data_IF_475990195434
#
_entry.id   IF_475990195434
#
_cell.length_a   1.000
_cell.length_b   1.000
_cell.length_c   1.000
_cell.angle_alpha   90.00
_cell.angle_beta   90.00
_cell.angle_gamma   90.00
#
_symmetry.space_group_name_H-M   'P 1'
#
loop_
_entity.id
_entity.type
_entity.pdbx_description
1 polymer ?
#
# COMPACT_ATOMS: atom_id res chain seq x y z
N UNK A 1 -13.11 59.58 51.28
CA UNK A 1 -13.56 58.49 50.48
C UNK A 1 -13.15 58.98 49.16
N UNK A 2 -13.45 60.50 48.74
CA UNK A 2 -13.39 61.45 47.67
C UNK A 2 -11.93 60.90 46.73
N UNK A 3 -11.07 60.93 47.80
CA UNK A 3 -9.76 60.26 47.34
C UNK A 3 -9.91 59.49 46.38
N UNK A 4 -10.20 57.86 46.92
CA UNK A 4 -10.42 56.65 46.37
C UNK A 4 -11.54 56.45 45.47
N UNK A 5 -12.50 57.08 45.48
CA UNK A 5 -13.62 57.20 44.52
C UNK A 5 -12.83 58.35 42.86
N UNK A 6 -12.05 59.25 42.86
CA UNK A 6 -11.85 59.89 42.34
C UNK A 6 -10.67 59.17 41.53
N UNK A 7 -9.92 58.19 42.51
CA UNK A 7 -8.67 57.20 41.27
C UNK A 7 -9.51 56.45 40.98
N UNK A 8 -10.89 55.85 41.40
CA UNK A 8 -11.11 54.43 40.53
C UNK A 8 -11.69 55.09 39.68
N UNK A 9 -12.57 56.15 39.76
CA UNK A 9 -13.19 56.68 38.33
C UNK A 9 -11.83 57.21 37.08
N UNK A 10 -11.20 57.64 37.97
CA UNK A 10 -10.00 58.34 36.94
C UNK A 10 -9.50 57.13 35.83
N UNK A 11 -9.24 56.11 36.91
CA UNK A 11 -8.66 54.48 36.12
C UNK A 11 -9.98 53.82 35.25
N UNK A 12 -11.25 54.17 36.07
CA UNK A 12 -11.92 53.43 35.20
C UNK A 12 -12.31 53.05 34.19
N UNK A 13 -12.53 54.69 33.19
CA UNK A 13 -11.92 54.75 31.60
C UNK A 13 -11.02 53.83 30.71
N UNK A 14 -9.94 53.59 31.66
CA UNK A 14 -8.96 52.97 31.08
C UNK A 14 -8.88 51.14 31.67
N UNK A 15 -9.88 50.74 31.96
CA UNK A 15 -9.80 49.10 32.22
C UNK A 15 -10.63 48.22 31.68
N UNK A 16 -10.32 48.53 30.32
CA UNK A 16 -10.86 47.53 29.01
C UNK A 16 -12.34 47.28 29.50
N UNK A 17 -12.49 45.79 29.28
CA UNK A 17 -13.95 45.48 29.07
C UNK A 17 -14.82 45.18 30.33
N UNK A 18 -13.94 45.15 31.19
CA UNK A 18 -14.19 44.43 33.05
C UNK A 18 -14.42 45.38 33.68
N UNK A 19 -14.12 47.52 33.00
CA UNK A 19 -14.39 48.60 34.06
C UNK A 19 -15.35 48.79 34.66
N UNK A 20 -16.70 48.12 33.99
CA UNK A 20 -17.90 48.44 34.70
C UNK A 20 -17.78 47.67 36.21
N UNK A 21 -17.20 46.29 36.36
CA UNK A 21 -17.10 45.95 37.53
C UNK A 21 -16.66 46.43 38.92
N UNK A 22 -16.20 47.67 38.69
CA UNK A 22 -15.84 48.60 39.67
C UNK A 22 -17.14 49.57 39.65
N UNK A 23 -18.16 49.88 38.87
CA UNK A 23 -19.31 50.63 39.26
C UNK A 23 -19.84 50.49 40.60
N UNK A 24 -20.23 49.57 41.08
CA UNK A 24 -20.57 49.65 42.30
C UNK A 24 -19.46 49.75 43.92
N UNK A 25 -18.29 49.60 43.26
CA UNK A 25 -17.38 50.06 44.33
C UNK A 25 -17.26 51.88 43.89
N UNK A 26 -17.37 52.54 42.85
CA UNK A 26 -17.34 53.72 43.13
C UNK A 26 -18.55 54.03 43.17
N UNK A 27 -19.79 53.72 43.19
CA UNK A 27 -21.28 53.93 43.80
C UNK A 27 -20.76 53.75 45.40
N UNK A 28 -20.01 52.77 45.84
CA UNK A 28 -20.57 52.74 47.26
C UNK A 28 -19.28 53.35 48.07
N UNK A 29 -18.31 53.83 47.12
CA UNK A 29 -17.45 54.83 47.71
C UNK A 29 -17.90 56.49 47.65
N UNK A 30 -19.03 56.78 46.91
CA UNK A 30 -19.46 57.71 46.60
C UNK A 30 -20.88 58.05 48.13
N UNK A 31 -21.63 57.07 48.00
CA UNK A 31 -22.86 57.20 48.94
C UNK A 31 -22.45 57.01 50.46
N UNK A 32 -21.39 56.18 50.54
CA UNK A 32 -20.78 56.51 51.82
C UNK A 32 -19.84 57.86 52.61
N UNK A 33 -19.29 58.65 52.02
CA UNK A 33 -18.99 59.80 51.68
C UNK A 33 -18.83 59.99 52.98
N UNK A 34 -19.56 60.69 53.98
CA UNK A 34 -20.00 61.37 55.14
C UNK A 34 -20.16 60.54 55.83
N UNK A 35 -20.17 59.03 56.30
CA UNK A 35 -20.50 58.29 57.30
C UNK A 35 -19.57 57.59 58.29
N UNK A 36 -18.26 58.27 58.20
CA UNK A 36 -17.62 58.28 59.44
C UNK A 36 -16.89 56.79 59.42
N UNK A 37 -16.48 55.88 60.25
CA UNK A 37 -16.02 54.84 60.43
C UNK A 37 -16.87 53.38 59.62
N UNK A 38 -18.63 53.33 59.92
CA UNK A 38 -18.75 52.43 59.54
C UNK A 38 -18.89 52.50 58.16
N UNK A 39 -19.64 53.38 57.25
CA UNK A 39 -19.38 54.16 55.67
C UNK A 39 -17.89 53.13 55.30
N UNK A 40 -17.09 53.97 55.74
CA UNK A 40 -15.95 53.24 55.74
C UNK A 40 -15.17 52.21 55.62
N UNK A 41 -15.57 51.50 56.27
CA UNK A 41 -16.03 49.82 56.04
C UNK A 41 -16.43 49.27 54.96
N UNK A 42 -17.81 49.81 54.91
CA UNK A 42 -18.42 49.07 54.18
C UNK A 42 -18.28 49.64 52.85
N UNK A 43 -17.64 50.39 52.09
CA UNK A 43 -17.12 50.85 51.09
C UNK A 43 -16.15 50.15 50.33
N UNK A 44 -15.01 50.34 51.56
CA UNK A 44 -13.04 49.09 51.63
C UNK A 44 -13.75 48.00 51.32
N UNK A 45 -14.82 47.53 52.27
CA UNK A 45 -15.84 45.71 51.53
C UNK A 45 -15.81 45.51 50.38
N UNK A 46 -16.85 46.81 49.52
CA UNK A 46 -16.93 46.96 48.34
C UNK A 46 -15.89 46.95 47.09
N UNK A 47 -14.80 47.68 47.62
CA UNK A 47 -13.36 48.30 46.84
C UNK A 47 -13.00 46.95 46.73
N UNK A 48 -12.86 46.20 47.88
CA UNK A 48 -11.93 44.80 47.56
C UNK A 48 -12.97 43.86 46.83
N UNK A 49 -14.24 43.99 47.01
CA UNK A 49 -14.82 43.24 46.20
C UNK A 49 -14.71 43.47 44.51
N UNK A 50 -14.83 44.51 44.04
CA UNK A 50 -15.14 45.23 42.90
C UNK A 50 -13.51 45.18 42.26
N UNK A 51 -12.58 45.33 42.99
CA UNK A 51 -10.27 45.01 42.17
C UNK A 51 -11.05 43.62 42.44
N UNK A 52 -11.30 42.18 43.33
CA UNK A 52 -11.18 41.17 43.20
C UNK A 52 -11.82 41.22 41.76
N UNK A 53 -13.01 41.18 41.54
CA UNK A 53 -14.02 40.98 40.20
C UNK A 53 -13.28 41.01 38.84
N UNK A 54 -12.51 42.15 39.34
CA UNK A 54 -12.24 42.96 37.95
C UNK A 54 -10.19 42.02 37.85
N UNK A 55 -9.95 41.91 38.79
CA UNK A 55 -8.54 41.33 38.44
C UNK A 55 -8.57 39.51 38.09
N UNK A 56 -10.18 39.17 38.94
CA UNK A 56 -10.65 37.78 38.08
C UNK A 56 -10.65 37.59 36.75
N UNK A 57 -11.45 38.36 36.55
CA UNK A 57 -11.90 38.67 34.96
C UNK A 57 -11.15 38.77 34.04
N UNK A 58 -9.79 39.03 34.45
CA UNK A 58 -8.39 39.91 33.53
C UNK A 58 -7.96 38.80 33.66
N UNK A 59 -7.81 37.69 34.29
CA UNK A 59 -7.27 36.46 34.58
C UNK A 59 -7.66 35.52 33.40
N UNK A 60 -9.42 35.51 33.59
CA UNK A 60 -9.69 34.58 33.03
C UNK A 60 -9.86 35.11 31.61
N UNK A 61 -9.83 36.54 31.16
CA UNK A 61 -9.50 36.54 29.79
C UNK A 61 -7.64 36.74 29.14
N UNK A 62 -7.14 36.26 30.31
CA UNK A 62 -5.44 36.19 30.18
C UNK A 62 -4.95 34.58 29.63
N UNK A 63 -5.84 33.49 30.85
CA UNK A 63 -5.94 32.01 30.12
C UNK A 63 -6.73 31.73 29.18
N UNK A 64 -7.60 32.64 28.65
CA UNK A 64 -7.95 32.03 27.51
C UNK A 64 -7.37 32.23 25.85
N UNK A 65 -6.89 33.08 26.38
CA UNK A 65 -5.86 33.44 25.47
C UNK A 65 -4.65 33.27 24.88
N UNK A 66 -4.17 32.10 26.54
CA UNK A 66 -3.12 31.23 26.49
C UNK A 66 -3.22 29.71 26.18
N UNK A 67 -4.64 29.17 26.29
CA UNK A 67 -5.22 28.20 26.19
C UNK A 67 -4.84 27.86 24.86
N UNK A 68 -5.38 28.10 23.52
CA UNK A 68 -5.27 27.92 22.33
C UNK A 68 -3.57 27.86 21.58
N UNK A 69 -2.72 28.65 22.23
CA UNK A 69 -1.37 28.38 22.11
C UNK A 69 -0.13 27.46 22.63
N UNK A 70 -0.97 27.22 24.12
CA UNK A 70 -0.70 25.99 24.88
C UNK A 70 -0.63 24.93 24.42
N UNK A 71 -2.15 24.97 23.69
CA UNK A 71 -2.49 23.60 23.24
C UNK A 71 -1.63 22.98 21.48
N UNK A 72 -1.30 24.12 20.93
CA UNK A 72 -0.51 24.56 19.69
C UNK A 72 0.88 23.70 19.98
N UNK A 73 1.41 24.29 21.34
CA UNK A 73 2.47 24.41 21.76
C UNK A 73 3.27 22.79 22.42
N UNK A 74 1.85 22.20 23.02
CA UNK A 74 2.22 20.87 23.53
C UNK A 74 2.35 19.54 22.29
N UNK A 75 1.57 20.21 21.24
CA UNK A 75 1.68 19.15 19.81
C UNK A 75 2.62 19.33 19.36
N UNK A 76 3.24 20.30 18.93
CA UNK A 76 4.40 20.46 18.46
C UNK A 76 5.59 20.50 18.97
N UNK A 77 6.25 21.05 20.28
CA UNK A 77 6.93 20.74 21.25
C UNK A 77 8.02 19.90 20.69
N UNK A 78 9.06 20.05 20.73
CA UNK A 78 10.65 19.02 20.05
C UNK A 78 10.72 18.12 20.32
N UNK A 79 10.46 17.64 21.76
CA UNK A 79 10.65 16.80 23.04
C UNK A 79 9.63 16.27 22.79
N UNK A 80 8.69 15.17 22.94
CA UNK A 80 7.50 14.45 23.61
C UNK A 80 6.29 15.18 22.94
N UNK A 81 6.18 16.05 21.53
CA UNK A 81 5.14 16.54 21.02
C UNK A 81 4.44 15.66 20.16
N UNK A 82 3.15 15.47 20.29
CA UNK A 82 2.39 14.49 19.44
C UNK A 82 3.23 14.23 17.65
N UNK A 83 3.31 15.55 17.61
CA UNK A 83 3.31 15.90 15.53
C UNK A 83 5.07 15.10 16.17
N UNK A 84 5.91 15.16 16.74
CA UNK A 84 7.40 14.50 16.10
C UNK A 84 7.41 13.06 16.73
N UNK A 85 6.79 12.95 18.33
CA UNK A 85 6.51 11.67 18.26
C UNK A 85 6.03 10.36 17.06
N UNK A 86 4.92 11.11 16.31
CA UNK A 86 4.07 10.23 15.93
C UNK A 86 5.20 10.07 14.11
N UNK A 87 5.80 11.33 13.82
CA UNK A 87 6.42 11.18 12.83
C UNK A 87 7.65 10.03 13.39
N UNK A 88 8.33 10.02 14.27
CA UNK A 88 9.31 9.55 14.78
C UNK A 88 9.28 7.91 14.70
N UNK A 89 7.94 7.36 15.03
CA UNK A 89 7.26 5.97 14.91
C UNK A 89 7.08 5.47 13.19
N UNK A 90 6.87 6.61 12.57
CA UNK A 90 7.07 5.89 11.32
C UNK A 90 8.19 5.58 10.96
N UNK A 91 9.55 5.76 11.18
CA UNK A 91 11.01 5.74 10.85
C UNK A 91 11.59 4.70 11.09
N UNK A 92 10.58 4.08 12.31
CA UNK A 92 11.33 2.75 12.82
C UNK A 92 11.73 1.62 12.11
N UNK A 93 13.20 1.59 11.76
CA UNK A 93 13.60 0.50 11.30
C UNK A 93 13.31 -0.94 11.24
N UNK A 94 12.25 -1.32 10.34
CA UNK A 94 12.18 -2.47 9.93
C UNK A 94 11.12 -2.40 8.96
N UNK A 95 11.59 -1.86 7.71
CA UNK A 95 10.68 -1.85 6.44
C UNK A 95 10.91 -3.78 5.84
N UNK A 96 10.45 -4.82 5.71
CA UNK A 96 10.31 -5.62 5.11
C UNK A 96 9.17 -5.42 3.73
N UNK A 97 9.67 -5.62 2.88
CA UNK A 97 9.04 -5.38 1.52
C UNK A 97 7.32 -6.36 2.04
N UNK A 98 5.95 -4.71 2.00
CA UNK A 98 5.36 -5.28 2.13
C UNK A 98 3.99 -4.17 3.09
N UNK A 99 3.18 -3.73 2.89
CA UNK A 99 1.83 -2.71 2.44
C UNK A 99 2.10 -1.70 3.68
N UNK A 100 3.18 -1.68 4.77
CA UNK A 100 3.78 -1.30 5.92
C UNK A 100 3.91 0.64 5.05
N UNK A 101 4.66 0.10 3.91
CA UNK A 101 5.24 1.47 2.95
C UNK A 101 3.79 2.60 3.08
N UNK A 102 3.16 2.24 2.17
CA UNK A 102 1.88 3.07 1.73
C UNK A 102 0.99 3.93 2.67
N UNK A 103 0.89 2.78 4.29
CA UNK A 103 0.26 3.24 5.02
C UNK A 103 1.63 4.35 5.97
N UNK A 104 2.62 4.00 6.07
CA UNK A 104 3.54 4.74 6.81
C UNK A 104 3.67 6.57 5.79
N UNK A 105 3.50 6.39 4.27
CA UNK A 105 3.10 7.73 3.75
C UNK A 105 2.28 8.38 4.14
N UNK A 106 0.77 7.98 4.13
CA UNK A 106 -0.74 8.49 4.10
C UNK A 106 0.03 8.50 5.63
N UNK A 107 0.46 8.07 6.87
CA UNK A 107 0.57 8.64 8.13
C UNK A 107 0.93 9.81 8.60
N UNK A 108 2.14 9.88 7.47
CA UNK A 108 3.02 11.20 7.63
C UNK A 108 1.97 12.11 6.85
N UNK A 109 1.34 12.21 5.75
CA UNK A 109 0.27 13.37 5.40
C UNK A 109 -0.50 13.40 5.80
N UNK A 110 -1.40 12.55 6.57
CA UNK A 110 -2.09 12.74 7.51
C UNK A 110 -1.61 13.69 8.90
N UNK A 111 -0.74 13.34 9.88
CA UNK A 111 0.06 14.32 10.37
C UNK A 111 0.44 15.58 10.05
N UNK A 112 1.06 15.80 8.60
CA UNK A 112 1.29 16.80 8.10
C UNK A 112 0.10 17.81 8.23
N UNK A 113 -1.23 17.25 7.63
CA UNK A 113 -2.23 17.97 7.42
C UNK A 113 -3.11 18.55 8.40
N UNK A 114 -2.79 17.07 9.51
CA UNK A 114 -3.53 17.57 11.28
C UNK A 114 -2.54 18.97 11.61
N UNK A 115 -1.03 18.54 11.54
CA UNK A 115 -0.44 20.08 12.12
C UNK A 115 -1.13 21.35 11.55
N UNK A 116 -1.16 21.08 10.08
CA UNK A 116 -1.80 22.28 9.01
C UNK A 116 -3.05 22.83 9.98
N UNK A 117 -4.00 21.92 9.80
CA UNK A 117 -5.31 21.87 10.18
C UNK A 117 -5.45 23.03 12.06
N UNK A 118 -4.47 22.12 12.66
CA UNK A 118 -4.79 23.01 13.84
C UNK A 118 -3.62 24.06 14.12
N UNK A 119 -2.61 24.19 13.55
CA UNK A 119 -1.73 25.77 13.43
C UNK A 119 -3.01 27.00 12.93
N UNK A 120 -3.89 26.45 11.85
CA UNK A 120 -4.87 27.29 11.08
C UNK A 120 -5.92 27.68 12.13
N UNK A 121 -6.13 26.91 12.81
CA UNK A 121 -7.33 26.91 13.83
C UNK A 121 -6.87 27.67 14.82
N UNK A 122 -5.52 27.71 15.51
CA UNK A 122 -4.86 28.56 16.65
C UNK A 122 -4.93 30.17 15.88
N UNK A 123 -4.31 29.90 14.42
CA UNK A 123 -4.07 31.64 13.73
C UNK A 123 -5.69 31.93 14.00
N UNK A 124 -6.52 31.54 13.50
CA UNK A 124 -8.29 31.65 13.58
C UNK A 124 -8.77 32.40 14.59
N UNK A 125 -8.39 31.02 15.41
CA UNK A 125 -9.25 31.57 16.86
C UNK A 125 -7.95 33.04 17.73
N UNK A 126 -6.94 33.12 17.28
CA UNK A 126 -6.07 34.48 17.89
C UNK A 126 -6.72 35.56 17.00
N UNK A 127 -7.61 35.63 16.07
CA UNK A 127 -7.60 36.48 14.71
C UNK A 127 -8.99 37.64 15.41
N UNK A 128 -8.45 38.81 15.99
CA UNK A 128 -9.62 39.80 16.66
C UNK A 128 -10.96 40.34 14.70
N UNK A 129 -10.46 39.89 13.84
CA UNK A 129 -10.99 40.29 12.62
C UNK A 129 -12.31 39.38 12.36
N UNK A 130 -11.88 37.86 12.72
CA UNK A 130 -12.69 36.98 12.61
C UNK A 130 -14.91 36.59 13.03
N UNK A 131 -15.26 37.02 12.37
CA UNK A 131 -16.67 37.53 12.75
C UNK A 131 -17.54 36.60 13.50
N UNK A 132 -16.97 35.97 13.61
CA UNK A 132 -17.77 34.75 14.59
C UNK A 132 -17.14 34.71 16.35
N UNK A 133 -15.87 35.28 16.34
CA UNK A 133 -14.60 35.52 17.82
C UNK A 133 -15.10 36.32 18.27
N UNK A 134 -16.10 37.08 18.55
CA UNK A 134 -16.52 38.29 19.53
C UNK A 134 -16.01 38.20 20.54
N UNK A 135 -15.94 36.90 21.47
CA UNK A 135 -15.30 36.90 22.70
C UNK A 135 -14.47 36.98 23.00
N UNK A 136 -13.16 36.33 22.00
CA UNK A 136 -11.75 35.94 22.11
C UNK A 136 -11.34 37.46 21.54
N UNK A 137 -11.91 38.22 20.67
CA UNK A 137 -11.87 39.74 20.26
C UNK A 137 -11.75 40.57 21.60
N UNK A 138 -12.47 40.31 22.10
CA UNK A 138 -12.70 41.03 23.64
C UNK A 138 -11.55 40.89 24.81
N UNK A 139 -11.21 39.39 24.62
CA UNK A 139 -10.19 38.92 25.70
C UNK A 139 -8.67 39.35 25.23
N UNK A 140 -8.40 39.60 23.86
CA UNK A 140 -6.94 39.81 23.24
C UNK A 140 -7.01 41.78 23.75
N UNK A 141 -8.44 42.62 24.04
CA UNK A 141 -8.02 43.80 24.27
C UNK A 141 -8.22 44.06 25.72
N UNK A 142 -8.56 43.13 26.50
CA UNK A 142 -8.28 43.35 27.55
C UNK A 142 -6.97 43.06 27.66
N UNK A 143 -5.87 42.58 27.33
CA UNK A 143 -4.35 42.33 27.32
C UNK A 143 -4.15 43.77 27.27
N UNK A 144 -2.75 43.84 28.35
CA UNK A 144 -2.40 45.30 28.09
C UNK A 144 -1.35 45.17 26.46
N UNK A 145 -1.30 46.60 26.00
CA UNK A 145 -0.63 46.64 24.56
C UNK A 145 0.04 46.03 24.10
N UNK A 146 1.51 46.01 25.04
CA UNK A 146 2.92 44.74 24.53
C UNK A 146 1.94 43.39 24.32
N UNK A 147 1.44 43.24 25.31
CA UNK A 147 1.06 41.68 25.29
C UNK A 147 -0.24 40.79 24.19
N UNK A 148 -0.69 42.16 23.91
CA UNK A 148 -1.76 42.67 22.34
C UNK A 148 -0.98 42.27 21.04
N UNK A 149 0.04 43.01 20.92
CA UNK A 149 0.85 42.94 19.82
C UNK A 149 1.92 41.74 20.24
N UNK A 150 2.12 41.26 21.01
CA UNK A 150 3.11 40.05 20.67
C UNK A 150 2.01 38.65 20.52
N UNK A 151 0.82 38.91 20.59
CA UNK A 151 -0.24 37.66 20.48
C UNK A 151 -0.36 37.92 18.53
N UNK A 152 -0.67 38.94 18.36
CA UNK A 152 -1.18 39.44 16.85
C UNK A 152 -0.26 38.96 16.13
N UNK A 153 1.15 39.40 16.72
CA UNK A 153 2.54 38.74 16.03
C UNK A 153 2.41 37.21 15.93
N UNK A 154 2.48 36.70 17.18
CA UNK A 154 2.44 35.06 16.90
C UNK A 154 1.48 34.87 16.03
N UNK A 155 -0.05 35.29 16.02
CA UNK A 155 -0.49 34.75 14.76
C UNK A 155 -0.92 34.77 13.59
N UNK A 156 0.47 36.20 13.41
CA UNK A 156 0.79 36.08 11.81
C UNK A 156 1.76 34.89 11.45
N UNK A 157 2.93 34.65 12.59
CA UNK A 157 3.70 33.63 12.92
C UNK A 157 3.34 32.62 12.13
N UNK A 158 2.72 31.94 12.89
CA UNK A 158 1.79 30.92 12.85
C UNK A 158 1.20 30.32 11.37
N UNK A 159 0.04 31.32 10.85
CA UNK A 159 -0.27 31.50 9.80
C UNK A 159 0.51 31.46 8.54
N UNK A 160 1.91 32.05 8.85
CA UNK A 160 3.09 31.80 7.79
C UNK A 160 3.49 30.70 7.76
N UNK A 161 3.75 29.68 9.03
CA UNK A 161 4.38 28.49 8.87
C UNK A 161 3.30 27.40 8.59
N UNK A 162 2.21 27.71 8.88
CA UNK A 162 1.16 26.84 8.25
C UNK A 162 0.97 26.62 7.16
N UNK A 163 1.32 28.09 6.54
CA UNK A 163 1.37 28.01 4.84
C UNK A 163 2.75 27.58 4.07
N UNK A 164 3.25 27.86 4.99
CA UNK A 164 4.87 26.99 4.28
C UNK A 164 4.85 25.68 4.35
N UNK A 165 4.32 25.19 5.58
CA UNK A 165 4.05 23.66 5.51
C UNK A 165 3.19 23.14 4.72
N UNK A 166 2.31 23.44 4.66
CA UNK A 166 1.18 23.35 3.52
C UNK A 166 1.91 23.45 2.22
N UNK A 167 2.77 23.95 1.28
CA UNK A 167 3.08 24.58 0.16
C UNK A 167 4.46 23.11 0.19
N UNK A 168 5.13 22.83 1.06
CA UNK A 168 6.09 21.94 1.39
C UNK A 168 5.25 20.49 1.29
N UNK A 169 4.75 20.11 1.74
CA UNK A 169 3.74 19.00 1.53
C UNK A 169 3.10 18.65 0.60
N UNK A 170 2.55 19.36 -0.17
CA UNK A 170 2.35 19.55 -1.41
C UNK A 170 3.32 19.69 -2.47
N UNK A 171 4.48 20.01 -2.47
CA UNK A 171 5.51 19.62 -3.25
C UNK A 171 6.29 18.02 -2.90
N UNK A 172 5.90 17.87 -1.51
CA UNK A 172 6.75 16.87 -1.77
C UNK A 172 5.99 15.27 -1.93
N UNK A 173 4.66 15.57 -1.98
CA UNK A 173 3.56 14.80 -2.50
C UNK A 173 4.20 14.61 -3.75
N UNK A 174 3.29 15.71 -4.20
CA UNK A 174 3.96 15.70 -6.15
C UNK A 174 5.15 14.75 -6.51
N UNK A 175 6.50 14.62 -5.77
CA UNK A 175 8.06 14.73 -5.88
C UNK A 175 7.25 13.15 -6.00
N UNK A 176 7.15 12.64 -4.65
CA UNK A 176 6.91 11.15 -4.47
C UNK A 176 5.58 10.43 -5.80
N UNK A 177 4.62 11.07 -5.66
CA UNK A 177 3.98 10.78 -6.97
C UNK A 177 4.88 10.75 -7.94
N UNK A 178 5.48 11.47 -8.64
CA UNK A 178 5.78 11.48 -9.83
C UNK A 178 7.27 10.10 -10.20
N UNK A 179 8.10 10.07 -9.18
CA UNK A 179 8.65 9.36 -8.98
C UNK A 179 8.37 7.96 -8.81
N UNK A 180 7.22 7.42 -7.93
CA UNK A 180 6.63 6.40 -8.03
C UNK A 180 6.07 6.32 -9.74
N UNK A 181 5.18 7.06 -10.24
CA UNK A 181 4.90 6.84 -11.56
C UNK A 181 6.07 6.57 -12.77
N UNK A 182 7.24 6.98 -12.71
CA UNK A 182 8.82 6.34 -13.19
C UNK A 182 9.04 5.42 -13.04
N UNK A 183 9.07 4.75 -11.60
CA UNK A 183 9.53 3.53 -10.90
C UNK A 183 8.48 2.57 -12.05
N UNK A 184 6.85 2.56 -11.86
CA UNK A 184 6.28 1.90 -12.62
C UNK A 184 6.30 1.81 -13.87
N UNK A 185 6.63 2.54 -14.55
CA UNK A 185 6.67 2.75 -15.86
C UNK A 185 8.21 2.21 -16.73
N UNK A 186 9.18 2.40 -15.42
CA UNK A 186 10.41 1.87 -15.97
C UNK A 186 10.28 0.30 -15.81
N UNK A 187 9.03 0.00 -15.26
CA UNK A 187 8.95 -1.82 -14.72
C UNK A 187 8.33 -2.77 -15.82
N UNK A 188 7.18 -1.48 -16.26
CA UNK A 188 6.46 -1.74 -17.36
C UNK A 188 7.34 -2.51 -18.44
N UNK A 189 8.40 -0.98 -19.06
CA UNK A 189 9.33 -1.03 -19.73
C UNK A 189 10.02 -2.54 -19.89
N UNK A 190 11.06 -2.28 -18.70
CA UNK A 190 11.60 -3.92 -18.34
C UNK A 190 10.71 -5.18 -18.54
N UNK A 191 9.33 -5.26 -18.04
CA UNK A 191 8.63 -6.13 -18.70
C UNK A 191 8.32 -6.70 -20.16
N UNK A 192 8.05 -5.28 -20.70
CA UNK A 192 7.87 -5.57 -22.31
C UNK A 192 9.05 -6.00 -22.72
N UNK A 193 10.18 -5.54 -22.42
CA UNK A 193 11.30 -5.55 -22.93
C UNK A 193 11.86 -7.25 -22.90
N UNK A 194 12.33 -7.30 -21.67
CA UNK A 194 12.62 -8.85 -21.05
C UNK A 194 11.92 -10.10 -21.62
N UNK A 195 10.41 -10.08 -21.99
CA UNK A 195 9.34 -10.48 -23.04
C UNK A 195 9.87 -10.72 -24.60
N UNK A 196 9.89 -9.18 -24.79
CA UNK A 196 10.10 -9.52 -26.64
C UNK A 196 11.36 -10.66 -26.45
N UNK A 197 12.70 -10.26 -25.65
CA UNK A 197 13.98 -10.35 -25.95
C UNK A 197 13.84 -12.30 -25.63
N UNK A 198 13.23 -12.41 -24.69
CA UNK A 198 12.96 -13.84 -24.51
C UNK A 198 12.07 -14.62 -25.23
N UNK A 199 11.25 -13.71 -26.06
CA UNK A 199 10.60 -14.29 -27.04
C UNK A 199 11.40 -14.55 -28.35
N UNK A 200 11.97 -13.72 -29.24
CA UNK A 200 13.01 -13.30 -30.20
C UNK A 200 13.51 -14.28 -30.14
N UNK A 201 14.74 -14.59 -29.04
CA UNK A 201 15.74 -15.53 -28.51
C UNK A 201 15.39 -16.50 -28.57
N UNK A 202 14.54 -16.97 -28.17
CA UNK A 202 13.83 -18.49 -27.90
C UNK A 202 13.52 -18.81 -29.74
N UNK A 203 12.75 -17.91 -30.33
CA UNK A 203 12.75 -17.67 -31.98
C UNK A 203 13.96 -18.03 -32.62
N UNK A 204 14.91 -17.35 -32.71
CA UNK A 204 16.22 -17.73 -32.86
C UNK A 204 16.32 -18.93 -32.97
N UNK A 205 16.82 -19.24 -31.80
CA UNK A 205 17.15 -20.51 -31.49
C UNK A 205 16.32 -22.08 -32.14
N UNK A 206 15.13 -21.68 -32.17
CA UNK A 206 14.58 -22.63 -32.72
C UNK A 206 14.35 -22.71 -34.24
N UNK A 207 14.54 -21.30 -34.78
CA UNK A 207 14.98 -21.74 -36.61
C UNK A 207 16.11 -22.09 -36.76
N UNK A 208 16.79 -21.38 -35.93
CA UNK A 208 18.87 -22.25 -35.93
C UNK A 208 18.48 -23.57 -35.81
N UNK A 209 17.80 -24.51 -34.92
CA UNK A 209 17.87 -25.67 -34.74
C UNK A 209 17.50 -26.38 -36.14
N UNK A 210 16.04 -25.82 -36.45
CA UNK A 210 15.49 -26.64 -37.37
C UNK A 210 16.13 -26.98 -38.79
N UNK A 211 16.80 -25.45 -38.90
CA UNK A 211 17.70 -25.19 -40.29
C UNK A 211 19.05 -26.48 -40.51
N UNK A 212 19.15 -26.45 -39.57
CA UNK A 212 20.91 -27.42 -38.99
C UNK A 212 20.14 -29.14 -38.86
N UNK A 213 19.33 -29.56 -38.44
CA UNK A 213 18.40 -30.63 -38.32
C UNK A 213 17.96 -30.76 -39.81
N UNK A 214 17.59 -30.09 -40.75
CA UNK A 214 16.73 -30.18 -41.97
C UNK A 214 17.70 -30.66 -43.04
N UNK A 215 18.82 -30.01 -42.81
CA UNK A 215 20.38 -30.06 -43.54
C UNK A 215 20.97 -31.16 -43.11
N UNK A 216 20.87 -31.91 -42.00
CA UNK A 216 21.67 -33.35 -41.60
C UNK A 216 20.73 -34.46 -42.15
N UNK A 217 19.31 -34.27 -42.23
CA UNK A 217 18.45 -35.05 -42.53
C UNK A 217 18.64 -35.01 -44.73
N UNK A 218 18.49 -34.09 -45.11
CA UNK A 218 19.11 -33.95 -46.50
C UNK A 218 20.15 -34.54 -46.67
N UNK A 219 21.12 -34.48 -45.99
CA UNK A 219 22.72 -35.02 -46.35
C UNK A 219 22.24 -36.61 -46.31
N UNK A 220 22.24 -37.02 -45.21
CA UNK A 220 21.32 -38.49 -45.07
C UNK A 220 20.80 -39.28 -45.90
N UNK A 221 19.92 -38.51 -46.58
CA UNK A 221 18.45 -39.11 -47.65
C UNK A 221 19.29 -39.42 -49.12
N UNK A 222 20.65 -38.40 -49.24
CA UNK A 222 21.36 -37.85 -50.12
C UNK A 222 22.35 -39.40 -49.79
N UNK A 223 22.79 -40.01 -48.66
CA UNK A 223 23.95 -40.53 -48.55
C UNK A 223 22.83 -42.42 -49.01
N UNK A 224 21.86 -42.09 -48.25
CA UNK A 224 21.07 -43.49 -48.59
C UNK A 224 20.88 -43.94 -49.55
N UNK A 225 20.24 -42.75 -50.62
CA UNK A 225 19.98 -42.74 -52.27
C UNK A 225 21.52 -43.43 -52.59
N UNK A 226 22.74 -42.34 -52.50
CA UNK A 226 23.65 -43.51 -53.24
C UNK A 226 24.66 -44.22 -52.91
N UNK A 227 24.02 -44.50 -51.38
CA UNK A 227 24.65 -46.06 -51.53
C UNK A 227 23.53 -47.56 -52.00
N UNK A 228 22.49 -47.03 -52.17
CA UNK A 228 21.32 -47.96 -52.68
C UNK A 228 22.03 -48.35 -54.38
N UNK A 229 22.50 -46.76 -54.61
CA UNK A 229 22.65 -47.04 -56.37
C UNK A 229 24.17 -47.76 -56.47
N UNK A 230 25.32 -47.11 -55.44
CA UNK A 230 26.40 -47.98 -55.38
C UNK A 230 26.01 -49.51 -55.26
N UNK A 231 25.15 -49.97 -54.23
CA UNK A 231 24.91 -51.52 -54.27
C UNK A 231 24.27 -52.22 -55.28
N UNK A 232 23.57 -51.22 -56.09
CA UNK A 232 22.93 -52.15 -57.07
C UNK A 232 23.75 -52.27 -58.18
N UNK A 233 25.05 -51.20 -58.31
CA UNK A 233 26.20 -50.92 -59.62
C UNK A 233 26.98 -52.06 -59.02
N UNK A 234 27.44 -51.99 -57.84
CA UNK A 234 28.32 -53.47 -57.28
C UNK A 234 27.73 -54.65 -57.31
N UNK A 235 26.84 -54.64 -57.23
CA UNK A 235 25.60 -56.16 -57.32
C UNK A 235 25.82 -56.76 -58.40
N UNK A 236 25.66 -55.76 -59.46
CA UNK A 236 25.73 -55.97 -60.84
C UNK A 236 27.56 -56.19 -61.48
N UNK A 237 28.27 -56.10 -60.98
CA UNK A 237 29.73 -56.14 -61.41
C UNK A 237 30.03 -57.58 -60.30
N UNK A 238 29.83 -57.78 -59.57
CA UNK A 238 29.85 -59.02 -58.76
C UNK A 238 29.11 -59.79 -59.53
N UNK A 239 27.75 -59.93 -59.47
CA UNK A 239 27.44 -61.05 -60.37
C UNK A 239 28.15 -61.34 -61.48
N UNK A 240 28.36 -60.22 -62.71
CA UNK A 240 28.82 -60.30 -63.85
C UNK A 240 30.76 -61.25 -63.71
N UNK A 241 31.28 -60.48 -62.29
CA UNK A 241 32.48 -61.21 -62.01
C UNK A 241 32.19 -62.43 -61.70
N UNK A 242 31.41 -62.95 -60.93
CA UNK A 242 31.30 -64.31 -60.99
C UNK A 242 30.90 -65.53 -61.71
N UNK A 243 30.54 -64.68 -62.97
CA UNK A 243 30.30 -65.42 -64.32
C UNK A 243 31.43 -65.76 -64.93
N UNK A 244 32.35 -64.49 -64.76
CA UNK A 244 33.42 -64.64 -65.53
C UNK A 244 34.04 -65.05 -65.06
N UNK A 245 34.54 -65.41 -63.43
CA UNK A 245 35.42 -66.26 -62.62
C UNK A 245 35.17 -67.65 -63.02
N UNK A 246 34.11 -67.94 -62.71
CA UNK A 246 33.33 -69.22 -63.23
C UNK A 246 33.96 -69.94 -64.37
N UNK A 247 33.19 -69.07 -65.53
CA UNK A 247 33.64 -69.92 -66.82
C UNK A 247 35.52 -69.44 -67.07
N UNK A 248 36.33 -68.84 -66.37
CA UNK A 248 37.74 -69.15 -66.50
C UNK A 248 37.99 -70.14 -66.06
N UNK A 249 37.41 -70.38 -64.76
CA UNK A 249 38.11 -71.41 -64.11
C UNK A 249 37.21 -73.07 -64.88
N UNK A 250 36.65 -73.04 -65.65
CA UNK A 250 36.06 -73.86 -66.43
C UNK A 250 37.25 -74.40 -67.58
N UNK A 251 37.24 -73.28 -68.05
CA UNK A 251 38.79 -73.04 -69.30
C UNK A 251 39.89 -73.75 -68.87
N UNK A 252 40.08 -73.38 -67.37
CA UNK A 252 41.18 -73.68 -66.86
C UNK A 252 41.70 -74.94 -66.57
N UNK A 253 40.16 -75.81 -66.06
CA UNK A 253 40.06 -77.29 -65.63
C UNK A 253 40.24 -77.48 -66.85
N UNK A 254 39.63 -77.37 -68.26
CA UNK A 254 39.81 -78.02 -69.05
C UNK A 254 41.45 -78.15 -69.88
N UNK A 255 41.68 -76.98 -69.74
CA UNK A 255 43.72 -77.17 -70.32
C UNK A 255 44.19 -77.88 -68.96
N UNK A 256 43.94 -77.80 -68.14
CA UNK A 256 44.30 -78.89 -66.75
C UNK A 256 44.34 -80.62 -67.42
N UNK A 257 43.21 -80.78 -67.65
CA UNK A 257 42.88 -82.42 -68.07
C UNK A 257 43.44 -82.51 -69.44
N UNK A 258 43.50 -81.67 -70.20
CA UNK A 258 44.08 -81.96 -71.65
C UNK A 258 45.55 -81.88 -71.15
N UNK A 259 46.60 -82.12 -70.31
CA UNK A 259 47.84 -81.52 -70.17
C UNK A 259 48.09 -82.97 -69.38
N UNK A 260 47.51 -84.05 -69.24
CA UNK A 260 48.07 -85.67 -69.02
C UNK A 260 49.35 -86.43 -69.51
N UNK A 261 50.57 -85.15 -70.05
CA UNK A 261 51.48 -85.64 -70.71
C UNK A 261 52.70 -85.35 -70.26
N UNK A 262 53.73 -86.20 -69.87
CA UNK A 262 55.19 -86.18 -69.30
C UNK A 262 56.10 -85.42 -71.00
N UNK A 263 56.83 -84.42 -70.64
CA UNK A 263 58.26 -84.33 -71.44
C UNK A 263 58.30 -82.91 -72.38
N UNK A 264 57.99 -81.89 -71.91
CA UNK A 264 59.45 -80.29 -72.00
C UNK A 264 58.64 -79.38 -70.58
N UNK A 265 59.59 -78.52 -70.66
CA UNK A 265 59.66 -77.35 -69.38
C UNK A 265 59.02 -76.59 -69.42
N UNK A 266 58.19 -76.06 -71.18
CA UNK A 266 57.42 -75.33 -71.66
C UNK A 266 56.19 -75.83 -71.08
N UNK A 267 55.75 -77.08 -71.15
CA UNK A 267 54.48 -77.74 -70.64
C UNK A 267 54.66 -77.78 -68.72
N UNK A 268 55.44 -77.93 -68.07
CA UNK A 268 55.53 -77.84 -66.60
C UNK A 268 55.31 -76.26 -65.87
N UNK A 269 55.84 -74.92 -67.11
CA UNK A 269 56.13 -73.37 -66.57
C UNK A 269 54.18 -73.50 -66.58
N UNK A 270 53.90 -73.53 -68.09
CA UNK A 270 52.03 -73.57 -67.80
C UNK A 270 51.16 -73.90 -67.42
N UNK A 271 51.69 -75.24 -67.16
CA UNK A 271 50.60 -75.63 -65.69
C UNK A 271 50.70 -75.06 -64.35
N UNK A 272 52.13 -74.62 -63.96
CA UNK A 272 52.36 -74.03 -62.78
C UNK A 272 51.66 -71.98 -63.08
N UNK A 273 51.98 -71.88 -64.49
CA UNK A 273 50.54 -70.45 -64.76
C UNK A 273 49.67 -70.49 -64.50
N UNK A 274 48.74 -71.83 -64.83
CA UNK A 274 47.27 -71.85 -64.86
C UNK A 274 47.26 -72.20 -63.07
N UNK A 275 47.74 -72.99 -62.27
CA UNK A 275 47.42 -73.15 -60.82
C UNK A 275 47.39 -71.70 -60.74
N UNK A 276 48.26 -71.25 -60.66
CA UNK A 276 48.68 -69.75 -59.99
C UNK A 276 47.37 -68.62 -60.21
N UNK A 277 46.97 -68.91 -61.68
CA UNK A 277 45.89 -68.24 -62.17
C UNK A 277 44.47 -68.41 -61.51
N UNK A 278 44.37 -69.98 -61.56
CA UNK A 278 43.50 -70.90 -60.68
C UNK A 278 42.99 -70.08 -59.38
N UNK A 279 44.58 -69.84 -58.43
CA UNK A 279 44.23 -69.32 -56.96
C UNK A 279 44.07 -67.75 -57.12
N UNK A 280 44.40 -67.27 -58.23
CA UNK A 280 43.84 -65.71 -57.73
C UNK A 280 42.47 -65.64 -57.95
N UNK A 281 42.37 -66.42 -59.12
CA UNK A 281 40.69 -66.24 -59.24
C UNK A 281 39.34 -67.16 -58.37
N UNK A 282 40.25 -67.55 -57.50
CA UNK A 282 39.42 -68.28 -56.41
C UNK A 282 39.33 -67.16 -55.28
N UNK A 283 40.45 -66.37 -55.03
CA UNK A 283 40.85 -65.19 -53.64
C UNK A 283 39.77 -64.07 -54.29
N UNK A 284 39.73 -63.75 -55.42
CA UNK A 284 38.90 -62.61 -56.31
C UNK A 284 37.45 -63.22 -56.05
N UNK A 285 37.32 -64.63 -56.20
CA UNK A 285 35.55 -64.61 -56.20
C UNK A 285 35.66 -64.78 -54.72
N UNK A 286 36.50 -64.95 -53.87
CA UNK A 286 35.98 -64.86 -51.86
C UNK A 286 35.67 -64.06 -51.56
N UNK A 287 36.74 -62.99 -51.94
CA UNK A 287 36.60 -61.38 -51.94
C UNK A 287 35.22 -60.55 -51.80
N UNK A 288 34.82 -61.14 -53.39
CA UNK A 288 33.61 -60.46 -53.78
C UNK A 288 32.26 -60.88 -53.56
N UNK A 289 32.30 -62.37 -52.56
CA UNK A 289 31.32 -63.14 -52.30
C UNK A 289 31.40 -62.51 -50.82
N UNK A 290 32.12 -61.99 -49.82
CA UNK A 290 32.72 -61.36 -48.49
C UNK A 290 31.83 -60.08 -48.56
N UNK A 291 31.92 -59.18 -50.38
CA UNK A 291 31.63 -57.98 -50.12
C UNK A 291 29.86 -57.74 -50.27
N UNK A 292 29.48 -58.84 -51.29
CA UNK A 292 27.94 -59.06 -50.97
C UNK A 292 27.47 -59.84 -49.90
N UNK A 293 28.10 -60.48 -49.24
CA UNK A 293 27.04 -60.68 -47.43
C UNK A 293 27.18 -59.72 -46.70
N UNK A 294 27.86 -59.00 -46.78
CA UNK A 294 28.13 -57.67 -45.65
C UNK A 294 27.77 -56.63 -46.06
N UNK A 295 27.46 -56.46 -47.28
CA UNK A 295 26.92 -55.14 -47.94
C UNK A 295 25.50 -54.56 -47.30
N UNK A 296 24.98 -55.28 -47.47
CA UNK A 296 23.33 -55.02 -46.59
C UNK A 296 22.96 -54.74 -45.13
N UNK A 297 24.08 -55.35 -44.85
CA UNK A 297 24.15 -54.85 -42.94
C UNK A 297 24.40 -53.39 -43.04
N UNK A 298 25.40 -53.20 -43.82
CA UNK A 298 26.01 -51.45 -43.33
C UNK A 298 24.79 -50.94 -44.37
N UNK A 299 23.97 -51.05 -44.98
CA UNK A 299 22.42 -50.03 -45.41
C UNK A 299 21.75 -50.13 -44.40
N UNK A 300 21.19 -51.45 -43.87
CA UNK A 300 20.82 -51.59 -42.40
C UNK A 300 21.38 -50.44 -41.53
N UNK A 301 22.39 -50.71 -41.06
CA UNK A 301 22.58 -49.45 -39.99
C UNK A 301 22.46 -47.98 -40.61
N UNK A 302 23.02 -47.91 -41.92
CA UNK A 302 22.83 -46.55 -42.51
C UNK A 302 21.22 -46.28 -42.49
N UNK A 303 20.14 -47.02 -42.05
CA UNK A 303 18.76 -46.43 -42.59
C UNK A 303 18.29 -46.68 -41.24
N UNK A 304 19.09 -47.38 -40.53
CA UNK A 304 18.33 -47.63 -39.13
C UNK A 304 18.93 -46.04 -38.16
N UNK A 305 20.05 -45.49 -38.08
CA UNK A 305 20.19 -44.04 -38.39
C UNK A 305 19.68 -42.74 -38.64
N UNK A 306 19.52 -43.25 -39.74
CA UNK A 306 18.46 -42.44 -40.38
C UNK A 306 16.77 -42.37 -39.85
N UNK A 307 16.24 -43.53 -39.44
CA UNK A 307 14.84 -43.67 -38.45
C UNK A 307 15.50 -42.63 -36.98
N UNK A 308 16.34 -43.19 -36.25
CA UNK A 308 16.51 -42.70 -34.93
C UNK A 308 16.92 -41.39 -35.41
N UNK A 309 17.23 -40.26 -36.04
CA UNK A 309 17.37 -38.80 -36.59
C UNK A 309 15.79 -38.65 -36.74
N UNK A 310 15.34 -39.28 -36.92
CA UNK A 310 13.43 -38.59 -37.16
C UNK A 310 12.78 -38.50 -36.18
N UNK A 311 13.32 -39.38 -35.20
CA UNK A 311 12.88 -39.54 -33.57
C UNK A 311 13.34 -38.47 -32.76
N UNK A 312 14.68 -38.16 -33.36
CA UNK A 312 15.36 -36.71 -32.58
C UNK A 312 14.58 -35.69 -33.23
N UNK A 313 14.02 -35.08 -34.42
CA UNK A 313 13.07 -34.24 -35.22
C UNK A 313 11.98 -34.48 -34.60
N UNK A 314 11.51 -35.42 -33.79
CA UNK A 314 10.03 -35.41 -33.33
C UNK A 314 10.21 -34.94 -32.11
N UNK A 315 11.03 -35.49 -31.28
CA UNK A 315 11.38 -35.14 -29.75
C UNK A 315 11.79 -33.80 -29.74
N UNK A 316 12.50 -32.76 -30.88
CA UNK A 316 12.59 -31.79 -30.90
C UNK A 316 11.34 -30.44 -30.36
N UNK A 317 10.59 -31.23 -32.01
CA UNK A 317 9.06 -30.33 -32.15
C UNK A 317 8.68 -30.84 -30.77
N UNK A 318 8.54 -31.93 -29.81
CA UNK A 318 7.54 -31.99 -28.72
C UNK A 318 8.10 -31.22 -27.53
N UNK A 319 9.70 -30.79 -27.06
CA UNK A 319 9.91 -30.21 -26.45
C UNK A 319 9.66 -28.58 -26.96
N UNK A 320 9.86 -27.91 -27.98
CA UNK A 320 9.59 -26.56 -28.51
C UNK A 320 7.81 -26.62 -28.33
N UNK A 321 6.86 -27.60 -28.78
CA UNK A 321 5.43 -27.47 -28.30
C UNK A 321 5.53 -27.32 -26.95
N UNK A 322 6.06 -28.13 -26.11
CA UNK A 322 6.02 -27.84 -24.81
C UNK A 322 6.33 -26.52 -24.13
N UNK A 323 7.57 -25.97 -24.84
CA UNK A 323 7.93 -24.74 -24.04
C UNK A 323 7.03 -23.11 -24.31
N UNK A 324 6.42 -23.73 -25.56
CA UNK A 324 5.36 -22.65 -26.60
C UNK A 324 3.70 -22.76 -25.15
N UNK A 325 3.73 -24.24 -25.27
CA UNK A 325 2.84 -24.03 -24.19
C UNK A 325 2.89 -23.37 -22.84
N UNK A 326 3.82 -23.63 -22.44
CA UNK A 326 3.69 -23.21 -20.79
C UNK A 326 4.11 -21.80 -21.10
N UNK A 327 5.17 -20.92 -21.68
CA UNK A 327 4.71 -19.89 -22.21
C UNK A 327 3.37 -18.81 -22.31
N UNK A 328 2.66 -19.95 -22.50
CA UNK A 328 1.44 -19.39 -23.24
C UNK A 328 0.43 -19.65 -21.93
N UNK A 329 0.56 -20.72 -20.65
CA UNK A 329 -0.35 -20.94 -19.53
C UNK A 329 0.46 -20.16 -18.93
N UNK A 330 1.43 -19.71 -18.82
CA UNK A 330 2.18 -18.53 -17.88
C UNK A 330 1.34 -16.89 -18.32
N UNK A 331 1.48 -16.82 -19.56
CA UNK A 331 0.64 -15.61 -19.90
C UNK A 331 -0.69 -15.49 -19.64
N UNK A 332 -1.93 -16.35 -19.68
CA UNK A 332 -3.26 -16.96 -19.74
C UNK A 332 -3.16 -16.71 -18.22
N UNK A 333 -2.15 -17.17 -17.29
CA UNK A 333 -2.20 -17.19 -16.08
C UNK A 333 -2.10 -15.63 -15.15
N UNK A 334 -1.27 -14.95 -16.15
CA UNK A 334 -1.04 -12.87 -15.64
C UNK A 334 -2.38 -12.59 -16.61
N UNK A 335 -2.76 -12.99 -17.03
CA UNK A 335 -4.47 -12.32 -17.26
C UNK A 335 -5.33 -11.77 -16.47
N UNK A 336 -5.13 -10.58 -16.01
CA UNK A 336 -6.02 -9.90 -15.34
C UNK A 336 -7.55 -9.83 -15.33
N UNK A 337 -7.65 -9.79 -17.25
CA UNK A 337 -8.63 -9.76 -17.51
C UNK A 337 -10.21 -10.68 -17.49
N UNK A 338 -9.70 -11.80 -17.02
CA UNK A 338 -10.49 -12.97 -16.93
C UNK A 338 -10.57 -13.47 -15.38
N UNK A 339 -11.56 -13.98 -14.91
CA UNK A 339 -12.11 -13.42 -13.78
C UNK A 339 -12.15 -15.20 -13.00
N UNK A 340 -11.97 -16.62 -13.48
CA UNK A 340 -12.11 -18.33 -13.59
C UNK A 340 -11.13 -18.49 -12.81
N UNK A 341 -11.97 -18.81 -11.61
CA UNK A 341 -10.80 -19.14 -10.37
C UNK A 341 -9.68 -20.58 -10.77
N UNK A 342 -9.99 -21.28 -11.72
CA UNK A 342 -9.60 -22.11 -12.50
C UNK A 342 -8.32 -22.39 -13.31
N UNK A 343 -8.43 -21.34 -14.25
CA UNK A 343 -7.14 -20.74 -15.05
C UNK A 343 -7.00 -19.31 -14.78
N UNK A 344 -7.44 -18.10 -13.96
CA UNK A 344 -6.76 -17.50 -13.92
C UNK A 344 -7.11 -16.54 -12.35
N UNK A 345 -6.18 -17.36 -11.51
CA UNK A 345 -6.26 -17.35 -10.28
C UNK A 345 -5.82 -15.85 -9.82
N UNK A 346 -5.03 -15.21 -10.53
CA UNK A 346 -4.64 -13.77 -10.38
C UNK A 346 -5.60 -12.83 -10.69
N UNK A 347 -6.73 -12.95 -11.36
CA UNK A 347 -7.84 -12.07 -12.03
C UNK A 347 -9.05 -12.23 -10.94
N UNK A 348 -9.14 -13.88 -10.91
CA UNK A 348 -10.11 -14.20 -9.69
C UNK A 348 -9.98 -13.68 -8.47
N UNK A 349 -8.91 -13.57 -8.16
CA UNK A 349 -8.46 -13.48 -6.63
C UNK A 349 -8.49 -11.20 -6.28
N UNK A 350 -8.03 -10.62 -7.62
CA UNK A 350 -7.90 -9.76 -7.84
C UNK A 350 -9.87 -8.88 -8.39
N UNK A 351 -11.06 -10.01 -8.38
CA UNK A 351 -12.16 -10.09 -8.10
C UNK A 351 -12.36 -10.04 -7.04
N UNK A 352 -12.47 -11.06 -6.14
CA UNK A 352 -12.49 -11.72 -5.12
C UNK A 352 -12.42 -10.35 -3.64
N UNK A 353 -11.06 -9.57 -3.90
CA UNK A 353 -10.65 -8.36 -3.29
C UNK A 353 -11.24 -7.22 -3.64
N UNK A 354 -11.67 -7.63 -5.12
CA UNK A 354 -12.85 -6.15 -5.33
C UNK A 354 -14.07 -6.32 -4.77
N UNK A 355 -15.04 -7.66 -4.95
CA UNK A 355 -15.75 -8.03 -3.95
C UNK A 355 -16.23 -7.17 -2.18
N UNK A 356 -14.73 -8.35 -1.65
CA UNK A 356 -14.72 -7.96 -0.40
C UNK A 356 -14.49 -6.16 0.53
N UNK A 357 -13.83 -5.33 -0.96
CA UNK A 357 -13.23 -3.77 -0.93
C UNK A 357 -15.14 -3.38 -0.91
N UNK A 358 -15.87 -4.25 -1.83
CA UNK A 358 -17.52 -3.11 -1.61
C UNK A 358 -17.79 -3.81 -0.35
N UNK A 359 -17.88 -4.91 0.15
CA UNK A 359 -18.60 -5.48 1.52
C UNK A 359 -17.95 -4.61 2.29
N UNK A 360 -16.95 -4.13 2.40
CA UNK A 360 -16.51 -3.29 3.44
C UNK A 360 -16.76 -2.07 3.69
N UNK A 361 -16.90 -1.59 2.55
CA UNK A 361 -17.56 -0.51 1.72
C UNK A 361 -19.06 -0.39 2.49
N UNK A 362 -20.56 -1.20 2.32
CA UNK A 362 -21.19 -1.48 2.50
C UNK A 362 -21.23 -1.30 4.08
N UNK A 363 -20.40 -2.17 5.13
CA UNK A 363 -20.22 -2.04 6.42
C UNK A 363 -20.03 -0.98 6.46
N UNK A 364 -18.71 -0.14 6.47
CA UNK A 364 -18.74 1.38 6.66
C UNK A 364 -19.71 2.04 6.20
N UNK A 365 -20.59 2.42 5.38
CA UNK A 365 -22.29 3.18 5.31
C UNK A 365 -22.93 2.23 6.40
N UNK A 366 -22.91 1.55 6.58
CA UNK A 366 -23.86 1.06 7.88
C UNK A 366 -23.69 1.27 9.21
N UNK A 367 -21.77 1.55 9.46
CA UNK A 367 -21.33 2.29 10.32
C UNK A 367 -21.81 3.66 10.60
N UNK A 368 -21.66 4.11 9.64
CA UNK A 368 -21.47 5.61 9.22
C UNK A 368 -23.18 5.55 9.85
N UNK A 369 -24.11 4.96 9.63
CA UNK A 369 -25.48 5.72 9.87
C UNK A 369 -25.79 5.17 11.71
N UNK A 370 -25.01 4.10 11.54
CA UNK A 370 -25.03 3.78 13.45
C UNK A 370 -24.58 5.31 14.19
N UNK A 371 -23.53 5.61 13.72
CA UNK A 371 -22.85 6.65 14.24
C UNK A 371 -23.83 7.69 14.85
N UNK A 372 -24.47 7.75 13.24
CA UNK A 372 -25.54 9.07 13.31
C UNK A 372 -26.49 8.84 14.06
N UNK A 373 -27.25 8.03 14.59
CA UNK A 373 -28.25 7.31 15.40
C UNK A 373 -27.65 8.32 16.44
N UNK A 374 -26.66 7.22 17.25
CA UNK A 374 -25.82 7.43 18.84
C UNK A 374 -25.57 9.10 18.82
N UNK A 375 -24.97 9.99 17.70
CA UNK A 375 -25.32 10.99 17.91
C UNK A 375 -26.83 11.94 18.69
N UNK A 376 -27.58 11.62 17.59
CA UNK A 376 -28.78 12.31 17.65
C UNK A 376 -29.42 11.44 18.95
N UNK A 377 -29.03 10.34 19.62
CA UNK A 377 -29.79 9.60 21.26
C UNK A 377 -28.81 10.26 21.89
N UNK A 378 -27.38 11.13 21.78
CA UNK A 378 -26.23 11.48 22.71
C UNK A 378 -27.16 12.93 22.95
N UNK A 379 -27.52 13.81 21.64
CA UNK A 379 -28.31 15.05 21.84
C UNK A 379 -29.72 15.06 22.82
N UNK A 380 -30.29 14.25 22.45
CA UNK A 380 -31.96 14.26 23.69
C UNK A 380 -31.54 14.16 24.42
N UNK A 381 -30.36 13.07 25.01
CA UNK A 381 -30.19 12.85 26.16
C UNK A 381 -29.57 13.84 27.02
N UNK A 382 -28.72 14.66 26.03
CA UNK A 382 -27.80 16.34 26.94
C UNK A 382 -29.11 17.15 27.08
N UNK A 383 -30.35 16.94 26.11
CA UNK A 383 -31.56 18.55 26.42
C UNK A 383 -32.44 17.49 27.77
N UNK A 384 -32.49 16.56 27.78
CA UNK A 384 -33.23 15.95 28.60
C UNK A 384 -32.89 15.85 30.27
N UNK A 385 -31.58 15.92 30.30
CA UNK A 385 -30.78 16.21 31.74
C UNK A 385 -30.67 17.43 32.01
N UNK A 386 -30.69 18.64 30.62
CA UNK A 386 -30.80 20.00 31.03
C UNK A 386 -32.35 21.02 31.46
N UNK A 387 -32.82 19.91 30.97
CA UNK A 387 -34.48 20.09 31.46
C UNK A 387 -34.74 20.07 33.12
N UNK A 388 -34.15 17.99 33.26
CA UNK A 388 -34.07 18.18 34.37
C UNK A 388 -33.38 18.86 35.42
N UNK A 389 -32.29 19.93 35.06
CA UNK A 389 -31.55 20.39 35.89
C UNK A 389 -31.93 22.16 36.29
N UNK A 390 -32.60 22.15 35.42
CA UNK A 390 -33.08 23.11 35.13
C UNK A 390 -34.69 23.47 36.05
N UNK A 391 -35.28 22.00 35.82
CA UNK A 391 -36.73 21.46 37.15
C UNK A 391 -36.07 21.99 38.66
N UNK A 392 -34.96 21.10 38.81
CA UNK A 392 -34.08 21.16 40.42
C UNK A 392 -33.69 22.35 40.59
N UNK A 393 -32.92 23.21 40.03
CA UNK A 393 -32.98 24.66 40.32
C UNK A 393 -34.03 25.63 40.50
N UNK A 394 -34.93 25.32 39.82
CA UNK A 394 -36.77 25.98 40.01
C UNK A 394 -37.10 25.33 41.34
N UNK A 395 -37.42 24.14 41.24
CA UNK A 395 -37.44 23.85 42.83
C UNK A 395 -36.85 24.24 44.22
N UNK A 396 -35.51 24.21 44.18
CA UNK A 396 -34.52 24.99 44.80
C UNK A 396 -34.84 26.57 44.97
N UNK A 397 -35.29 26.76 44.08
CA UNK A 397 -35.76 28.54 44.27
C UNK A 397 -37.32 28.71 45.12
N UNK A 398 -37.92 27.63 44.78
CA UNK A 398 -39.76 27.75 45.58
C UNK A 398 -38.98 26.93 47.21
N UNK A 399 -38.33 26.15 47.62
CA UNK A 399 -37.86 26.20 48.76
C UNK A 399 -37.09 26.94 49.42
N UNK A 400 -36.52 28.16 48.90
CA UNK A 400 -35.50 29.36 49.24
C UNK A 400 -37.01 30.41 50.26
N UNK A 401 -37.91 30.63 48.88
CA UNK A 401 -39.13 31.36 49.28
C UNK A 401 -39.82 30.57 50.23
N UNK A 402 -39.98 29.34 50.52
CA UNK A 402 -41.02 28.70 51.37
C UNK A 402 -40.43 28.79 53.11
N UNK A 403 -38.76 29.33 53.44
CA UNK A 403 -38.35 29.25 54.62
C UNK A 403 -38.65 30.51 55.50
N UNK A 404 -40.00 31.38 54.87
CA UNK A 404 -40.24 32.65 55.64
C UNK A 404 -41.59 32.04 56.67
N UNK A 405 -42.13 31.21 56.33
CA UNK A 405 -43.51 30.95 57.27
C UNK A 405 -43.45 29.57 58.30
N UNK A 406 -42.77 28.77 58.22
CA UNK A 406 -42.82 27.59 59.29
C UNK A 406 -41.77 26.56 59.24
N UNK A 407 -41.67 26.62 60.93
CA UNK A 407 -40.34 25.76 61.42
C UNK A 407 -39.94 24.65 61.89
N UNK A 408 -41.40 23.93 61.68
CA UNK A 408 -41.34 22.30 61.81
C UNK A 408 -41.16 21.25 60.61
N UNK A 409 -42.26 21.65 59.41
CA UNK A 409 -42.01 21.38 57.96
C UNK A 409 -40.79 21.24 57.43
N UNK A 410 -39.57 22.27 57.82
CA UNK A 410 -38.80 22.51 57.20
C UNK A 410 -37.51 21.76 56.96
N UNK A 411 -37.39 20.79 58.08
CA UNK A 411 -36.46 19.61 58.62
C UNK A 411 -37.00 18.87 57.49
N UNK A 412 -37.78 17.78 57.13
CA UNK A 412 -38.15 17.04 56.41
C UNK A 412 -38.62 16.71 55.26
N UNK A 413 -38.77 18.63 54.64
CA UNK A 413 -38.41 18.34 53.32
C UNK A 413 -36.84 19.08 52.95
N UNK A 414 -36.56 19.68 53.78
CA UNK A 414 -34.92 19.42 53.70
C UNK A 414 -33.86 18.24 53.44
N UNK A 415 -34.51 17.25 54.13
CA UNK A 415 -34.25 15.66 54.06
C UNK A 415 -34.32 15.47 52.76
N UNK A 416 -35.50 15.56 52.36
CA UNK A 416 -35.90 15.12 50.89
C UNK A 416 -35.30 15.92 50.04
N UNK A 417 -34.92 17.36 50.28
CA UNK A 417 -34.04 17.89 49.00
C UNK A 417 -33.04 17.97 48.85
N UNK A 418 -32.42 17.76 50.02
CA UNK A 418 -31.13 16.75 50.18
C UNK A 418 -30.60 15.59 49.42
N UNK A 419 -31.60 14.48 49.62
CA UNK A 419 -31.93 13.28 48.96
C UNK A 419 -31.79 12.84 47.81
N UNK A 420 -32.54 14.29 46.98
CA UNK A 420 -32.85 14.52 45.52
C UNK A 420 -31.90 15.29 44.82
N UNK A 421 -31.29 16.20 46.02
CA UNK A 421 -29.84 16.44 45.19
C UNK A 421 -29.00 15.84 44.97
N UNK A 422 -29.12 14.86 46.33
CA UNK A 422 -28.01 13.36 46.20
C UNK A 422 -27.70 12.44 45.24
N UNK A 423 -28.91 12.02 44.52
CA UNK A 423 -29.72 11.34 43.73
C UNK A 423 -29.53 12.22 42.14
N UNK A 424 -29.96 13.26 42.52
CA UNK A 424 -29.65 14.15 41.12
C UNK A 424 -28.22 14.45 40.64
N UNK A 425 -27.51 14.81 41.80
CA UNK A 425 -25.94 14.78 41.56
C UNK A 425 -25.40 13.15 41.08
N UNK A 426 -25.91 12.25 41.68
CA UNK A 426 -25.70 10.71 41.16
C UNK A 426 -25.92 10.45 39.93
N UNK A 427 -27.18 10.72 39.93
CA UNK A 427 -27.61 10.59 38.23
C UNK A 427 -27.18 11.59 37.31
N UNK A 428 -26.34 12.72 38.00
CA UNK A 428 -25.81 13.62 37.04
C UNK A 428 -23.99 13.19 36.42
N UNK A 429 -23.51 12.59 37.66
CA UNK A 429 -22.16 11.67 37.77
C UNK A 429 -22.44 10.49 36.64
N UNK A 430 -23.35 9.58 36.60
CA UNK A 430 -23.86 8.57 35.65
C UNK A 430 -24.19 9.51 34.62
N UNK A 431 -24.76 9.84 34.19
CA UNK A 431 -24.75 10.72 32.56
C UNK A 431 -23.57 11.14 32.01
N UNK A 432 -23.07 12.27 33.12
CA UNK A 432 -21.83 12.25 32.80
C UNK A 432 -20.25 11.36 32.29
N UNK A 433 -20.55 10.35 33.50
CA UNK A 433 -19.53 8.98 32.75
C UNK A 433 -20.05 8.27 31.33
N UNK A 434 -21.21 8.47 31.36
CA UNK A 434 -21.93 7.74 29.95
C UNK A 434 -22.22 8.77 28.77
N UNK A 435 -22.19 10.33 29.06
CA UNK A 435 -21.65 10.52 27.92
C UNK A 435 -20.45 11.10 27.60
N UNK A 436 -18.89 10.88 28.61
CA UNK A 436 -18.15 10.70 28.25
C UNK A 436 -17.55 9.87 27.76
N UNK A 437 -17.89 8.22 28.08
CA UNK A 437 -17.85 7.23 26.97
C UNK A 437 -18.11 7.23 26.17
N UNK A 438 -19.24 7.44 25.94
CA UNK A 438 -20.61 7.27 24.52
C UNK A 438 -19.56 8.39 23.46
N UNK A 439 -19.09 9.60 23.89
CA UNK A 439 -18.56 10.51 23.48
C UNK A 439 -17.17 10.31 22.70
N UNK A 440 -16.49 9.42 23.61
CA UNK A 440 -15.26 8.63 23.25
C UNK A 440 -15.28 7.49 22.27
N UNK A 441 -16.20 6.93 22.48
CA UNK A 441 -16.91 5.51 21.58
C UNK A 441 -17.23 6.14 20.09
N UNK A 442 -17.89 7.06 20.26
CA UNK A 442 -18.55 7.57 18.89
C UNK A 442 -17.13 8.51 18.05
N UNK A 443 -16.32 8.69 18.98
CA UNK A 443 -15.48 9.84 18.12
C UNK A 443 -14.26 8.29 17.72
N UNK A 444 -13.99 7.44 18.35
CA UNK A 444 -13.08 6.30 18.30
C UNK A 444 -13.58 5.36 17.00
N UNK A 445 -15.02 5.19 16.97
CA UNK A 445 -16.10 4.21 15.64
C UNK A 445 -15.67 5.72 14.58
N UNK A 446 -15.81 7.04 14.81
CA UNK A 446 -15.70 8.13 13.81
C UNK A 446 -14.36 7.72 12.98
N UNK A 447 -13.28 7.89 13.67
CA UNK A 447 -11.94 7.79 13.25
C UNK A 447 -11.52 6.26 12.76
N UNK A 448 -12.03 5.27 13.03
CA UNK A 448 -12.12 4.34 12.48
C UNK A 448 -13.17 3.81 11.48
N UNK A 449 -14.13 4.30 11.13
CA UNK A 449 -15.12 4.44 10.00
C UNK A 449 -14.62 5.80 8.50
N UNK A 450 -13.70 6.55 9.76
CA UNK A 450 -13.02 7.47 8.25
C UNK A 450 -11.87 6.86 8.05
N UNK A 451 -10.89 6.25 8.94
CA UNK A 451 -9.42 5.55 8.30
C UNK A 451 -10.08 4.26 7.45
N UNK A 452 -10.67 3.37 7.19
CA UNK A 452 -11.52 2.63 6.31
C UNK A 452 -11.95 2.89 5.50
N UNK A 453 -12.69 4.39 5.16
CA UNK A 453 -13.37 5.08 4.11
C UNK A 453 -12.09 5.44 2.96
N UNK A 454 -11.13 6.02 3.86
CA UNK A 454 -9.95 6.44 3.85
C UNK A 454 -8.94 4.99 3.06
N UNK A 455 -9.15 3.94 3.17
CA UNK A 455 -8.91 2.61 2.48
C UNK A 455 -9.33 2.68 1.22
N UNK A 456 -10.70 2.32 1.08
CA UNK A 456 -11.28 1.66 0.46
C UNK A 456 -10.83 3.08 -0.78
N UNK A 457 -11.31 4.28 -0.54
CA UNK A 457 -11.34 4.88 -1.59
C UNK A 457 -9.96 4.71 -2.29
N UNK A 458 -9.05 4.35 -2.00
CA UNK A 458 -7.67 4.28 -2.59
C UNK A 458 -7.02 3.30 -3.33
N UNK A 459 -7.82 2.29 -3.04
CA UNK A 459 -7.43 0.90 -3.32
C UNK A 459 -8.35 0.31 -4.37
N UNK A 460 -9.50 1.63 -4.72
CA UNK A 460 -10.80 1.54 -5.67
C UNK A 460 -10.26 2.20 -6.76
N UNK A 461 -9.10 3.32 -7.01
CA UNK A 461 -8.91 4.48 -7.57
C UNK A 461 -7.57 4.59 -8.61
N UNK A 462 -7.32 2.79 -8.41
CA UNK A 462 -5.85 2.67 -9.34
C UNK A 462 -6.19 1.31 -10.17
#
# INVERSE_FOLDING_TARGET
MGFLSGVLSNIQSHLGQHKNTLDNAIESLNTNKHLGKKGFNDAIGRVVAGVRGYNGNVKSSNEAVIEPLQLLLDYTKKNGGELITSINNIQAESHRLDPQLADAVRSCGDRLKEATERSKRCAEFLDPKANNNTKMKKNIYDLNDKLRDKVLHVRKLVEYESQRLASVHKRKDAELKETTEKIKTSFRNLKSCINKQVGDDIDKLVKSLMVRVQKILKKLREISSNLEKYISELGAWIKEAEEFATAALERINKILKHMDGTASTYTMNIKTAAESLGRDVEDLHRAGKNVKDNIADWVTKGTEKAKQLEGWKTAAQSVISEAVKKAKEVHEALDHGQHDALKHELGYNLEEIRKAGEAVGAANNKLQQYVGELEHWNTEATDVVGKADAKCRELFKKLDDTYVTNRMNGTKIRQEAMELERKGKALLNAYNKAHTGLGSLVRNIKEQVNGLKKHIVKDWSC
#
